data_IF_082450719542
#
_entry.id   IF_082450719542
#
_cell.length_a   1.000
_cell.length_b   1.000
_cell.length_c   1.000
_cell.angle_alpha   90.00
_cell.angle_beta   90.00
_cell.angle_gamma   90.00
#
_symmetry.space_group_name_H-M   'P 1'
#
loop_
_entity.id
_entity.type
_entity.pdbx_description
1 polymer ?
#
# COMPACT_ATOMS: atom_id res chain seq x y z
N UNK A 1 16.67 -29.24 -24.36
CA UNK A 1 16.61 -28.15 -23.75
C UNK A 1 15.07 -27.66 -24.23
N UNK A 2 14.08 -27.61 -23.45
CA UNK A 2 12.89 -26.97 -24.31
C UNK A 2 13.13 -25.27 -24.35
N UNK A 3 12.68 -24.97 -25.38
CA UNK A 3 12.77 -23.42 -25.30
C UNK A 3 11.39 -22.69 -24.63
N UNK A 4 11.24 -21.92 -23.63
CA UNK A 4 10.51 -21.21 -22.97
C UNK A 4 9.44 -20.58 -23.20
N UNK A 5 9.73 -20.20 -25.23
CA UNK A 5 8.65 -19.56 -25.86
C UNK A 5 7.65 -20.86 -26.73
N UNK A 6 8.36 -22.19 -26.12
CA UNK A 6 7.50 -23.48 -26.66
C UNK A 6 6.46 -23.81 -25.50
N UNK A 7 6.44 -23.46 -24.27
CA UNK A 7 5.31 -23.57 -23.19
C UNK A 7 3.99 -23.24 -23.59
N UNK A 8 3.39 -23.81 -23.54
CA UNK A 8 1.26 -23.06 -23.68
C UNK A 8 1.66 -22.11 -22.90
N UNK A 9 0.59 -21.10 -22.94
CA UNK A 9 0.45 -19.64 -22.47
C UNK A 9 0.30 -20.08 -20.72
N UNK A 10 -0.37 -21.31 -20.53
CA UNK A 10 -1.02 -21.83 -19.15
C UNK A 10 -0.12 -21.79 -18.10
N UNK A 11 1.05 -21.96 -18.86
CA UNK A 11 2.41 -22.72 -18.04
C UNK A 11 3.01 -21.99 -17.87
N UNK A 12 3.27 -20.81 -18.91
CA UNK A 12 3.72 -19.39 -18.88
C UNK A 12 3.19 -18.67 -18.03
N UNK A 13 2.17 -18.35 -17.62
CA UNK A 13 1.09 -17.69 -16.61
C UNK A 13 1.49 -18.12 -15.38
N UNK A 14 1.58 -19.44 -15.05
CA UNK A 14 1.37 -20.21 -13.62
C UNK A 14 3.05 -20.25 -13.48
N UNK A 15 4.23 -20.14 -14.42
CA UNK A 15 4.99 -19.83 -13.70
C UNK A 15 5.26 -17.93 -13.08
N UNK A 16 5.17 -17.10 -14.18
CA UNK A 16 5.25 -15.75 -13.70
C UNK A 16 4.20 -15.58 -12.86
N UNK A 17 3.00 -15.92 -11.93
CA UNK A 17 2.24 -16.55 -10.76
C UNK A 17 3.19 -16.33 -10.01
N UNK A 18 4.34 -17.09 -9.75
CA UNK A 18 5.08 -17.34 -8.81
C UNK A 18 6.76 -16.76 -8.46
N UNK A 19 6.37 -15.70 -9.62
CA UNK A 19 7.60 -14.49 -9.36
C UNK A 19 7.20 -13.40 -8.76
N UNK A 20 7.79 -12.53 -9.20
CA UNK A 20 7.50 -11.05 -8.77
C UNK A 20 6.33 -10.16 -9.83
N UNK A 21 5.63 -9.17 -9.70
CA UNK A 21 5.47 -8.60 -10.44
C UNK A 21 6.09 -7.77 -11.56
N UNK A 22 7.13 -6.94 -10.68
CA UNK A 22 8.06 -6.51 -11.52
C UNK A 22 8.43 -7.72 -12.83
N UNK A 23 8.96 -9.01 -12.31
CA UNK A 23 9.30 -9.78 -13.41
C UNK A 23 8.41 -10.28 -14.38
N UNK A 24 6.92 -10.19 -13.78
CA UNK A 24 6.11 -10.83 -14.63
C UNK A 24 5.88 -9.35 -16.23
N UNK A 25 5.80 -7.95 -15.43
CA UNK A 25 5.95 -6.84 -16.27
C UNK A 25 6.80 -6.70 -17.17
N UNK A 26 8.52 -7.07 -16.79
CA UNK A 26 9.05 -7.22 -17.50
C UNK A 26 8.92 -8.05 -18.60
N UNK A 27 8.30 -9.53 -17.84
CA UNK A 27 8.63 -10.78 -19.53
C UNK A 27 7.62 -10.47 -20.30
N UNK A 28 6.68 -9.66 -19.89
CA UNK A 28 5.53 -8.85 -20.77
C UNK A 28 6.22 -8.53 -22.65
N UNK A 29 7.66 -8.06 -22.08
CA UNK A 29 8.47 -7.80 -23.45
C UNK A 29 9.13 -8.74 -24.37
N UNK A 30 9.77 -10.13 -23.69
CA UNK A 30 10.03 -11.29 -24.40
C UNK A 30 9.04 -11.58 -25.97
N UNK A 31 7.92 -12.03 -25.78
CA UNK A 31 7.08 -12.25 -26.82
C UNK A 31 5.70 -11.94 -26.28
N UNK A 32 4.86 -12.11 -27.35
CA UNK A 32 3.52 -12.57 -27.84
C UNK A 32 2.82 -13.20 -26.70
N UNK A 33 3.41 -14.52 -26.43
CA UNK A 33 3.09 -15.25 -25.43
C UNK A 33 3.53 -14.80 -24.17
N UNK A 34 4.31 -14.57 -24.19
CA UNK A 34 4.60 -14.22 -22.63
C UNK A 34 4.09 -13.08 -21.88
N UNK A 35 3.60 -11.69 -23.26
CA UNK A 35 2.94 -10.79 -23.13
C UNK A 35 1.40 -11.15 -22.75
N UNK A 36 0.50 -11.67 -23.35
CA UNK A 36 -0.62 -12.40 -23.12
C UNK A 36 -0.82 -13.10 -21.69
N UNK A 37 0.37 -13.95 -21.40
CA UNK A 37 0.15 -14.99 -20.66
C UNK A 37 0.53 -13.66 -19.15
N UNK A 38 1.13 -12.17 -18.80
CA UNK A 38 1.74 -11.88 -18.04
C UNK A 38 0.81 -11.12 -17.86
N UNK A 39 -0.27 -10.46 -18.61
CA UNK A 39 -1.54 -9.71 -18.53
C UNK A 39 -2.67 -10.67 -18.19
N UNK A 40 -2.43 -12.02 -17.79
CA UNK A 40 -3.74 -12.95 -17.58
C UNK A 40 -3.98 -12.44 -16.06
N UNK A 41 -5.34 -12.25 -15.95
CA UNK A 41 -5.99 -12.33 -14.07
C UNK A 41 -4.95 -13.39 -13.47
N UNK A 42 -5.17 -14.54 -14.18
CA UNK A 42 -4.21 -15.87 -13.09
C UNK A 42 -2.91 -15.40 -12.54
N UNK A 43 -2.14 -14.85 -12.95
CA UNK A 43 -1.17 -14.01 -12.76
C UNK A 43 -1.31 -13.18 -11.62
N UNK A 44 -2.07 -12.20 -11.77
CA UNK A 44 -2.05 -11.02 -11.35
C UNK A 44 -2.99 -11.23 -9.76
N UNK A 45 -4.01 -12.40 -9.97
CA UNK A 45 -4.32 -12.88 -8.20
C UNK A 45 -3.08 -13.20 -7.49
N UNK A 46 -2.24 -13.86 -7.93
CA UNK A 46 -1.39 -13.93 -7.21
C UNK A 46 -0.19 -13.24 -6.18
N UNK A 47 -0.60 -12.04 -6.76
CA UNK A 47 -0.05 -10.77 -6.87
C UNK A 47 -0.60 -9.51 -5.51
N UNK A 48 -2.10 -9.84 -5.59
CA UNK A 48 -2.76 -9.46 -4.83
C UNK A 48 -2.84 -10.14 -3.11
N UNK A 49 -2.86 -9.60 -2.02
CA UNK A 49 -3.28 -10.04 -0.87
C UNK A 49 -4.35 -11.03 -0.97
N UNK A 50 -4.50 -12.19 0.08
CA UNK A 50 -5.52 -13.28 0.05
C UNK A 50 -5.72 -12.54 0.88
N UNK A 51 -6.09 -11.73 1.93
CA UNK A 51 -7.08 -10.88 2.30
C UNK A 51 -7.20 -9.34 2.19
N UNK A 52 -7.35 -9.05 0.60
CA UNK A 52 -7.62 -8.11 -0.07
C UNK A 52 -9.39 -7.27 0.59
N UNK A 53 -10.11 -8.67 0.54
CA UNK A 53 -11.53 -8.23 0.41
C UNK A 53 -11.54 -7.89 2.00
N UNK A 54 -11.31 -8.11 2.70
CA UNK A 54 -10.86 -7.98 4.32
C UNK A 54 -10.53 -6.28 4.62
N UNK A 55 -9.23 -6.47 4.12
CA UNK A 55 -8.83 -4.86 3.70
C UNK A 55 -9.64 -3.97 2.93
N UNK A 56 -10.24 -4.03 2.12
CA UNK A 56 -11.24 -3.44 1.39
C UNK A 56 -12.49 -3.44 1.97
N UNK A 57 -12.99 -4.09 2.80
CA UNK A 57 -13.97 -3.82 3.81
C UNK A 57 -14.28 -2.97 4.78
N UNK A 58 -13.05 -2.54 5.32
CA UNK A 58 -12.68 -1.61 6.17
C UNK A 58 -12.14 -0.23 5.56
N UNK A 59 -12.79 -0.23 4.44
CA UNK A 59 -12.38 1.14 3.51
C UNK A 59 -13.51 2.14 3.12
N UNK A 60 -13.24 3.27 3.70
CA UNK A 60 -14.56 4.12 3.65
C UNK A 60 -14.09 5.22 2.11
N UNK A 61 -14.26 6.18 1.31
CA UNK A 61 -15.56 5.16 0.57
C UNK A 61 -14.81 3.87 -0.12
N UNK A 62 -16.36 3.12 -0.64
CA UNK A 62 -15.71 1.99 -1.35
C UNK A 62 -14.58 2.44 -2.16
N UNK A 63 -13.42 1.40 -2.53
CA UNK A 63 -12.18 2.16 -3.33
C UNK A 63 -12.41 1.70 -4.53
N UNK A 64 -12.94 0.77 -5.23
CA UNK A 64 -13.17 0.43 -6.54
C UNK A 64 -14.78 0.29 -6.70
N UNK A 65 -14.86 1.69 -8.04
CA UNK A 65 -16.10 1.69 -9.19
C UNK A 65 -16.35 0.34 -9.43
N UNK A 66 -17.88 0.33 -10.17
CA UNK A 66 -18.34 -1.25 -10.98
C UNK A 66 -17.52 -1.64 -12.04
N UNK A 67 -16.04 -1.37 -12.38
CA UNK A 67 -15.41 -1.22 -13.36
C UNK A 67 -14.02 -2.26 -13.36
N UNK A 68 -13.84 -2.19 -12.06
CA UNK A 68 -12.20 -2.84 -11.68
C UNK A 68 -12.36 -4.07 -11.93
N UNK A 69 -12.74 -5.00 -13.29
CA UNK A 69 -13.18 -6.42 -13.41
C UNK A 69 -11.29 -6.89 -13.22
N UNK A 70 -10.47 -6.39 -14.07
CA UNK A 70 -9.08 -6.84 -14.05
C UNK A 70 -8.08 -7.15 -13.01
N UNK A 71 -7.38 -8.04 -12.27
CA UNK A 71 -6.71 -8.05 -11.58
C UNK A 71 -5.61 -7.05 -11.44
N UNK A 72 -4.53 -7.06 -12.53
CA UNK A 72 -3.54 -5.99 -12.59
C UNK A 72 -4.07 -4.67 -12.42
N UNK A 73 -5.44 -4.55 -12.67
CA UNK A 73 -5.85 -2.95 -12.77
C UNK A 73 -6.22 -2.46 -11.27
N UNK A 74 -6.53 -3.52 -10.63
CA UNK A 74 -6.81 -3.53 -9.19
C UNK A 74 -5.07 -3.28 -8.59
N UNK A 75 -4.35 -3.79 -8.84
CA UNK A 75 -3.03 -4.33 -8.06
C UNK A 75 -2.09 -2.73 -8.56
N UNK A 76 -2.79 -2.16 -9.30
CA UNK A 76 -1.99 -0.94 -10.01
C UNK A 76 -2.25 0.27 -9.55
N UNK A 77 -3.55 0.48 -9.34
CA UNK A 77 -4.78 1.07 -8.74
C UNK A 77 -4.05 1.04 -7.02
N UNK A 78 -3.95 0.07 -6.36
CA UNK A 78 -3.45 -0.07 -5.33
C UNK A 78 -1.92 0.61 -4.85
N UNK A 79 -1.06 0.47 -6.06
CA UNK A 79 0.56 1.44 -5.70
C UNK A 79 0.09 2.59 -6.05
N UNK A 80 -0.92 3.36 -6.68
CA UNK A 80 -0.77 4.31 -7.07
C UNK A 80 -1.35 5.47 -6.26
N UNK A 81 -2.47 4.52 -5.79
CA UNK A 81 -3.80 5.58 -5.17
C UNK A 81 -4.25 4.71 -3.83
N UNK A 82 -3.39 4.98 -2.74
CA UNK A 82 -3.68 4.60 -1.42
C UNK A 82 -4.72 4.54 -0.61
N UNK A 83 -5.14 3.43 -0.18
CA UNK A 83 -6.61 3.35 0.48
C UNK A 83 -6.95 3.88 2.02
N UNK A 84 -7.45 4.72 2.13
CA UNK A 84 -8.28 5.13 3.69
C UNK A 84 -8.75 3.82 3.91
N UNK A 85 -8.37 3.02 5.05
CA UNK A 85 -8.83 1.62 6.22
C UNK A 85 -8.87 2.35 7.01
N UNK A 86 -9.56 1.95 8.40
CA UNK A 86 -10.13 2.08 9.76
C UNK A 86 -10.24 3.41 9.86
N UNK A 87 -11.37 3.53 9.48
CA UNK A 87 -11.91 5.14 9.66
C UNK A 87 -11.08 6.15 9.30
N UNK A 88 -10.35 6.19 7.97
CA UNK A 88 -9.60 6.70 7.51
C UNK A 88 -7.99 6.98 8.46
N UNK A 89 -7.77 6.36 9.21
CA UNK A 89 -7.06 6.06 10.36
C UNK A 89 -5.58 5.50 10.02
N UNK A 90 -5.77 4.68 9.05
CA UNK A 90 -4.41 4.50 8.32
C UNK A 90 -5.07 4.12 6.70
N UNK A 91 -3.91 3.95 6.24
CA UNK A 91 -4.05 3.93 4.49
C UNK A 91 -3.01 2.62 3.96
N UNK A 92 -3.53 1.75 3.17
CA UNK A 92 -3.11 0.39 2.62
C UNK A 92 -2.47 1.08 1.34
N UNK A 93 -1.80 0.28 0.86
CA UNK A 93 -0.78 0.14 -0.21
C UNK A 93 -0.15 -0.89 -0.97
N UNK A 94 0.29 -1.07 -1.90
CA UNK A 94 1.23 -2.41 -2.28
C UNK A 94 2.56 -1.49 -3.14
N UNK A 95 3.25 -2.10 -1.89
CA UNK A 95 5.12 -1.79 -2.83
C UNK A 95 4.65 -2.42 -4.32
N UNK A 96 5.16 -1.39 -5.17
CA UNK A 96 4.67 -1.74 -7.03
C UNK A 96 5.63 -2.45 -6.92
N UNK A 97 7.17 -2.99 -6.58
CA UNK A 97 7.69 -4.07 -7.25
C UNK A 97 7.62 -5.11 -6.82
N UNK A 98 7.34 -5.42 -5.51
CA UNK A 98 7.36 -6.57 -5.11
C UNK A 98 6.03 -7.23 -4.52
N UNK A 99 5.26 -6.33 -4.61
CA UNK A 99 3.97 -6.35 -4.39
C UNK A 99 3.21 -6.61 -2.82
N UNK A 100 4.33 -6.27 -1.86
CA UNK A 100 3.97 -6.58 -0.16
C UNK A 100 3.15 -5.38 -0.07
N UNK A 101 2.56 -5.40 1.43
CA UNK A 101 1.74 -4.45 2.18
C UNK A 101 2.65 -3.78 2.45
N UNK A 102 1.71 -2.26 2.34
CA UNK A 102 2.21 -1.25 2.82
C UNK A 102 1.72 -0.10 3.44
N UNK A 103 1.71 0.05 5.03
CA UNK A 103 0.88 0.84 5.68
C UNK A 103 1.59 2.18 6.31
N UNK A 104 0.47 2.89 5.81
CA UNK A 104 1.00 4.04 6.75
C UNK A 104 -0.14 4.17 7.80
N UNK A 105 0.24 5.10 9.53
CA UNK A 105 -0.64 5.12 10.39
C UNK A 105 -0.60 6.83 10.29
N UNK A 106 -1.73 7.11 10.40
CA UNK A 106 -2.49 8.51 10.45
C UNK A 106 -1.70 8.74 12.15
N UNK A 107 -1.94 10.48 12.36
CA UNK A 107 -1.73 11.03 13.93
C UNK A 107 -2.60 10.50 14.69
N UNK A 108 -3.75 10.42 14.33
CA UNK A 108 -5.38 9.79 15.23
C UNK A 108 -4.66 8.67 15.99
N UNK A 109 -4.10 7.70 15.22
CA UNK A 109 -3.91 6.47 15.62
C UNK A 109 -2.75 5.95 16.18
N UNK A 110 -1.56 7.10 16.51
CA UNK A 110 -0.30 7.21 17.22
C UNK A 110 -0.68 7.10 18.77
N UNK A 111 -0.15 6.95 19.32
CA UNK A 111 0.18 7.67 20.93
C UNK A 111 1.20 8.34 21.08
N UNK A 112 0.91 9.78 21.44
CA UNK A 112 1.45 10.86 21.28
C UNK A 112 1.58 11.59 22.64
N UNK A 113 2.53 11.83 23.22
CA UNK A 113 2.47 12.25 24.36
C UNK A 113 1.97 13.71 24.84
N UNK A 114 0.86 13.78 25.45
CA UNK A 114 0.53 14.98 25.97
C UNK A 114 -0.53 15.40 24.06
N UNK A 115 -0.81 14.42 23.31
CA UNK A 115 -1.37 14.63 22.50
C UNK A 115 -3.23 15.40 22.60
N UNK A 116 -3.74 15.31 23.81
CA UNK A 116 -4.86 15.75 23.93
C UNK A 116 -4.44 17.00 24.56
N UNK A 117 -3.34 17.81 24.77
CA UNK A 117 -3.49 18.74 25.34
C UNK A 117 -2.87 20.09 24.31
N UNK A 118 -3.82 21.04 24.31
CA UNK A 118 -4.12 22.03 23.29
C UNK A 118 -2.98 23.17 23.44
N UNK A 119 -1.78 23.48 24.75
CA UNK A 119 -0.54 23.93 24.65
C UNK A 119 0.60 23.46 24.39
N UNK A 120 0.29 22.24 23.48
CA UNK A 120 1.43 21.49 23.51
C UNK A 120 1.41 20.70 21.66
N UNK A 121 -0.01 20.56 21.45
CA UNK A 121 -0.62 20.02 20.04
C UNK A 121 -1.69 20.64 19.81
N UNK A 122 -1.51 21.03 18.73
CA UNK A 122 -2.88 21.74 17.69
C UNK A 122 -3.51 20.17 16.31
N UNK A 123 -4.27 19.84 16.33
CA UNK A 123 -5.16 19.03 15.18
C UNK A 123 -6.01 19.79 14.45
N UNK A 124 -5.09 19.64 13.57
CA UNK A 124 -6.31 20.46 12.11
C UNK A 124 -6.15 20.07 10.84
N UNK A 125 -6.52 20.05 9.91
CA UNK A 125 -6.86 19.63 8.52
C UNK A 125 -5.79 19.77 7.84
N UNK A 126 -4.67 19.41 7.07
CA UNK A 126 -3.52 19.87 6.11
C UNK A 126 -3.97 19.53 4.72
N UNK A 127 -4.08 19.98 3.86
CA UNK A 127 -4.25 19.60 2.15
C UNK A 127 -3.56 18.78 1.63
N UNK A 128 -1.96 18.87 2.00
CA UNK A 128 -1.24 17.50 1.45
C UNK A 128 -1.10 16.78 1.91
N UNK A 129 -2.01 16.33 3.71
CA UNK A 129 -2.12 15.23 3.97
C UNK A 129 -2.88 14.31 3.50
N UNK A 130 -2.78 12.60 3.48
CA UNK A 130 -3.73 11.94 3.07
C UNK A 130 -4.33 11.60 4.33
N UNK A 131 -4.38 11.88 5.48
CA UNK A 131 -5.12 11.79 6.79
C UNK A 131 -5.97 13.02 6.65
N UNK A 132 -7.57 12.94 7.29
CA UNK A 132 -8.52 14.28 7.27
C UNK A 132 -7.55 15.20 8.49
N UNK A 133 -7.13 14.61 9.54
CA UNK A 133 -5.86 15.51 10.36
C UNK A 133 -4.50 15.21 10.92
N UNK A 134 -4.03 16.42 10.88
CA UNK A 134 -2.49 16.03 11.29
C UNK A 134 -2.21 16.20 12.33
N UNK A 135 -1.10 16.00 13.48
CA UNK A 135 -0.83 16.32 15.02
C UNK A 135 0.53 17.17 14.44
N UNK A 136 0.02 19.11 14.94
CA UNK A 136 1.06 19.67 14.97
C UNK A 136 1.46 20.27 16.39
N UNK A 137 3.02 20.17 16.30
CA UNK A 137 3.49 20.74 17.47
C UNK A 137 3.52 21.94 17.82
N UNK A 138 2.79 22.64 19.16
CA UNK A 138 2.91 23.81 19.11
C UNK A 138 4.57 23.73 19.95
N UNK A 139 4.48 23.58 21.30
CA UNK A 139 5.60 23.75 22.56
C UNK A 139 5.55 22.48 23.25
N UNK A 140 6.46 21.23 23.46
CA UNK A 140 7.09 20.53 24.21
C UNK A 140 8.26 20.60 25.09
N UNK A 141 8.85 20.08 25.98
CA UNK A 141 10.02 19.65 26.11
C UNK A 141 11.00 18.28 25.51
N UNK A 142 10.08 17.63 25.39
CA UNK A 142 10.62 16.37 24.48
C UNK A 142 9.29 15.61 23.66
N UNK A 143 9.75 15.00 22.77
CA UNK A 143 9.01 14.46 21.59
C UNK A 143 8.56 12.87 22.47
N UNK A 144 7.56 12.23 22.20
CA UNK A 144 7.60 10.89 22.33
C UNK A 144 6.24 10.62 21.72
N UNK A 145 6.19 9.48 20.58
CA UNK A 145 5.43 8.80 19.47
C UNK A 145 5.87 7.65 19.87
N UNK A 146 4.51 6.94 19.57
CA UNK A 146 4.38 5.24 19.58
C UNK A 146 3.15 4.81 18.51
N UNK A 147 3.99 4.40 17.94
CA UNK A 147 3.06 3.21 16.56
C UNK A 147 2.55 1.92 16.74
N UNK A 148 1.73 1.14 17.12
CA UNK A 148 1.30 -0.35 17.19
C UNK A 148 0.67 -0.87 16.12
N UNK A 149 1.29 -1.80 15.43
CA UNK A 149 0.77 -2.37 14.69
C UNK A 149 0.67 -4.12 14.78
N UNK A 150 -0.19 -4.69 14.03
CA UNK A 150 -0.20 -6.07 14.07
C UNK A 150 0.21 -6.95 13.29
N UNK A 151 1.24 -7.59 13.47
CA UNK A 151 2.17 -8.65 12.67
C UNK A 151 1.51 -9.03 11.57
N UNK A 152 0.43 -9.66 11.93
CA UNK A 152 -0.37 -10.21 10.89
C UNK A 152 -1.21 -9.91 9.37
N UNK A 153 -1.29 -8.17 10.08
CA UNK A 153 -1.30 -7.42 8.71
C UNK A 153 -0.33 -7.09 7.91
N UNK A 154 0.89 -7.45 8.24
CA UNK A 154 1.90 -7.55 7.46
C UNK A 154 2.17 -8.55 6.57
N UNK A 155 2.84 -8.43 5.42
CA UNK A 155 3.15 -9.32 4.46
C UNK A 155 4.37 -10.08 5.09
N UNK A 156 3.94 -11.47 5.43
CA UNK A 156 4.82 -12.81 5.44
C UNK A 156 6.54 -12.80 4.96
N UNK A 157 7.94 -13.06 5.43
CA UNK A 157 8.93 -13.36 5.30
C UNK A 157 9.46 -11.83 4.37
N UNK A 158 9.24 -10.69 4.96
CA UNK A 158 8.91 -9.34 4.52
C UNK A 158 10.03 -8.66 5.16
N UNK A 159 10.94 -7.89 5.22
CA UNK A 159 11.63 -6.63 5.80
C UNK A 159 10.94 -5.63 5.94
N UNK A 160 10.38 -5.27 6.82
CA UNK A 160 10.09 -3.62 6.63
C UNK A 160 11.31 -2.72 7.44
N UNK A 161 10.81 -1.42 6.66
CA UNK A 161 11.93 -0.18 7.40
C UNK A 161 10.47 0.95 8.09
N UNK A 162 10.77 1.71 9.22
CA UNK A 162 9.67 2.07 9.81
C UNK A 162 9.94 3.50 9.59
N UNK A 163 9.14 4.76 9.07
CA UNK A 163 9.34 6.09 9.00
C UNK A 163 8.82 7.12 9.60
N UNK A 164 9.39 7.81 10.01
CA UNK A 164 8.11 8.92 11.12
C UNK A 164 8.37 10.17 9.97
N UNK A 165 7.01 10.51 9.31
CA UNK A 165 7.07 11.48 8.35
C UNK A 165 6.30 12.35 9.17
N UNK A 166 7.32 13.80 8.39
CA UNK A 166 6.41 15.21 9.19
C UNK A 166 6.74 16.30 8.00
N UNK A 167 6.58 17.55 8.53
CA UNK A 167 6.70 18.58 7.90
C UNK A 167 7.09 19.59 8.36
N UNK A 168 7.97 20.49 8.49
CA UNK A 168 8.45 21.75 9.07
C UNK A 168 7.36 22.70 8.57
N UNK A 169 7.26 23.43 9.36
CA UNK A 169 5.93 24.70 9.01
C UNK A 169 7.07 25.64 8.96
N UNK A 170 7.38 26.29 8.26
CA UNK A 170 8.37 27.54 8.07
C UNK A 170 7.46 28.52 8.31
N UNK A 171 7.79 29.32 9.58
CA UNK A 171 7.56 30.21 10.41
C UNK A 171 8.23 31.54 9.29
N UNK A 172 7.60 32.67 8.79
CA UNK A 172 7.79 34.07 8.07
C UNK A 172 8.40 34.42 9.82
N UNK A 173 9.72 34.46 9.70
CA UNK A 173 10.42 34.74 10.42
C UNK A 173 10.71 36.37 10.32
#
# INVERSE_FOLDING_TARGET
>A
MVELGALPEDCIAHILSLTTPLDAARSAAVSRAFRTASDSDAVWRNFLPPDLDLIVSTSSPPPFGPSLTRKKDVFLRLCSDPLLIDSGRKSFALEKWSGKKCYMVGARDLSIVWGNTPSSWRWSSFHVSRFPEVAELIRVRWLEVHAKMETRLLSADTYYAAYFIFKFVHGNY
#
